data_IF_356110537220
#
_entry.id   IF_356110537220
#
_cell.length_a   1.000
_cell.length_b   1.000
_cell.length_c   1.000
_cell.angle_alpha   90.00
_cell.angle_beta   90.00
_cell.angle_gamma   90.00
#
_symmetry.space_group_name_H-M   'P 1'
#
loop_
_entity.id
_entity.type
_entity.pdbx_description
1 polymer ?
#
# COMPACT_ATOMS: atom_id res chain seq x y z
N UNK A 1 -7.94 -14.71 6.66
CA UNK A 1 -7.94 -14.37 7.06
C UNK A 1 -8.99 -12.91 7.33
N UNK A 2 -9.11 -12.79 7.53
CA UNK A 2 -9.49 -12.16 7.45
C UNK A 2 -9.97 -11.30 8.61
N UNK A 3 -9.65 -11.15 8.77
CA UNK A 3 -10.30 -10.13 9.28
C UNK A 3 -10.62 -9.73 9.32
N UNK A 4 -10.88 -10.00 10.25
CA UNK A 4 -11.71 -8.84 10.52
C UNK A 4 -11.50 -7.69 11.13
N UNK A 5 -12.16 -6.62 11.51
CA UNK A 5 -11.77 -5.46 11.97
C UNK A 5 -12.25 -5.19 14.18
N UNK A 6 -11.99 -6.76 14.49
CA UNK A 6 -12.13 -6.70 15.98
C UNK A 6 -11.19 -6.30 16.38
N UNK A 7 -10.93 -5.87 17.68
CA UNK A 7 -10.39 -5.47 18.64
C UNK A 7 -9.40 -6.48 19.03
N UNK A 8 -9.60 -7.69 18.66
CA UNK A 8 -8.44 -8.85 18.86
C UNK A 8 -8.24 -9.16 17.70
N UNK A 9 -8.41 -8.73 16.49
CA UNK A 9 -8.20 -8.71 15.50
C UNK A 9 -6.72 -8.03 15.17
N UNK A 10 -7.39 -6.63 15.75
CA UNK A 10 -6.23 -5.55 15.36
C UNK A 10 -4.97 -5.77 15.95
N UNK A 11 -4.98 -6.11 17.79
CA UNK A 11 -4.28 -6.38 18.37
C UNK A 11 -3.28 -7.62 17.73
N UNK A 12 -3.97 -8.87 17.09
CA UNK A 12 -3.14 -9.59 16.57
C UNK A 12 -2.16 -8.83 15.33
N UNK A 13 -2.39 -8.57 14.72
CA UNK A 13 -2.03 -7.57 13.47
C UNK A 13 -0.70 -7.04 14.04
N UNK A 14 -1.22 -6.15 15.19
CA UNK A 14 -0.06 -5.83 15.72
C UNK A 14 1.08 -6.00 15.87
N UNK A 15 1.08 -7.49 16.50
CA UNK A 15 1.55 -8.12 16.95
C UNK A 15 2.69 -8.85 16.26
N UNK A 16 2.07 -9.00 15.12
CA UNK A 16 2.30 -9.65 13.53
C UNK A 16 3.50 -8.30 13.03
N UNK A 17 2.89 -7.25 13.38
CA UNK A 17 3.80 -6.01 12.56
C UNK A 17 4.78 -5.51 13.72
N UNK A 18 5.13 -5.90 14.28
CA UNK A 18 6.54 -5.73 15.42
C UNK A 18 7.74 -5.60 15.11
N UNK A 19 8.39 -4.39 15.11
CA UNK A 19 9.84 -4.38 14.51
C UNK A 19 10.58 -5.96 14.58
N UNK A 20 10.22 -6.57 15.42
CA UNK A 20 11.54 -7.91 15.51
C UNK A 20 11.40 -8.91 14.36
N UNK A 21 9.26 -8.78 14.47
CA UNK A 21 9.10 -9.88 13.14
C UNK A 21 9.25 -9.46 11.67
N UNK A 22 9.38 -7.88 11.98
CA UNK A 22 9.56 -7.06 10.73
C UNK A 22 10.91 -7.71 10.32
N UNK A 23 11.88 -7.35 10.82
CA UNK A 23 13.31 -7.88 10.99
C UNK A 23 13.87 -9.55 10.40
N UNK A 24 12.76 -10.28 11.35
CA UNK A 24 12.65 -11.65 10.37
C UNK A 24 12.49 -11.80 9.09
N UNK A 25 11.06 -10.88 8.72
CA UNK A 25 11.09 -11.20 7.84
C UNK A 25 12.13 -10.77 6.34
N UNK A 26 12.21 -9.61 6.67
CA UNK A 26 13.38 -8.86 6.25
C UNK A 26 14.36 -9.67 5.45
N UNK A 27 15.07 -10.29 6.47
CA UNK A 27 16.13 -11.08 6.73
C UNK A 27 16.00 -12.75 5.84
N UNK A 28 14.82 -13.59 6.09
CA UNK A 28 14.77 -14.33 5.76
C UNK A 28 14.16 -14.45 4.32
N UNK A 29 13.42 -13.42 4.00
CA UNK A 29 13.04 -12.81 2.20
C UNK A 29 14.53 -11.89 1.63
N UNK A 30 15.42 -11.97 2.02
CA UNK A 30 16.52 -11.06 1.83
C UNK A 30 16.08 -9.83 0.96
N UNK A 31 15.23 -9.26 1.73
CA UNK A 31 14.69 -8.12 1.29
C UNK A 31 16.44 -7.61 1.33
N UNK A 32 16.25 -6.31 -0.40
CA UNK A 32 17.09 -5.49 -0.48
C UNK A 32 16.85 -3.86 -0.51
N UNK A 33 15.77 -3.79 0.10
CA UNK A 33 14.99 -2.28 -0.36
C UNK A 33 15.26 -2.00 1.43
N UNK A 34 14.69 -0.53 1.57
CA UNK A 34 14.22 -0.25 3.18
C UNK A 34 12.86 -0.90 3.48
N UNK A 35 12.90 -1.16 4.69
CA UNK A 35 11.53 -1.70 5.42
C UNK A 35 11.03 -1.03 6.63
N UNK A 36 10.46 0.04 6.63
CA UNK A 36 10.47 1.07 7.48
C UNK A 36 9.15 1.06 8.01
N UNK A 37 8.79 1.02 9.36
CA UNK A 37 7.63 1.70 10.46
C UNK A 37 7.49 3.06 9.98
N UNK A 38 6.34 3.37 9.72
CA UNK A 38 5.75 4.57 9.98
C UNK A 38 4.74 4.69 10.94
N UNK A 39 5.60 5.16 12.13
CA UNK A 39 5.03 4.46 13.63
C UNK A 39 3.98 6.03 13.49
N UNK A 40 3.52 7.19 13.06
CA UNK A 40 2.83 8.36 13.83
C UNK A 40 1.96 8.20 12.81
N UNK A 41 2.17 7.36 11.55
CA UNK A 41 1.51 7.70 10.41
C UNK A 41 1.68 8.67 9.29
N UNK A 42 2.81 9.31 9.79
CA UNK A 42 2.76 10.70 8.96
C UNK A 42 3.21 10.76 7.66
N UNK A 43 3.62 9.30 7.26
CA UNK A 43 3.82 8.92 5.69
C UNK A 43 2.56 8.81 4.64
N UNK A 44 1.58 7.77 5.51
CA UNK A 44 0.49 7.62 4.69
C UNK A 44 0.02 9.09 4.88
N UNK A 45 -0.47 9.59 5.55
CA UNK A 45 -1.14 10.58 5.71
C UNK A 45 -0.39 11.56 4.70
N UNK A 46 0.89 12.35 4.28
CA UNK A 46 1.30 12.97 3.13
C UNK A 46 0.52 12.38 2.45
N UNK A 47 0.92 11.09 1.68
CA UNK A 47 0.76 10.43 0.71
C UNK A 47 -1.08 10.14 0.77
N UNK A 48 -1.77 10.62 1.06
CA UNK A 48 -2.89 10.06 0.84
C UNK A 48 -3.25 9.09 0.92
N UNK A 49 -2.66 7.99 1.33
CA UNK A 49 -2.95 6.51 1.66
C UNK A 49 -4.06 6.20 2.15
N UNK A 50 -4.95 4.99 1.12
CA UNK A 50 -6.08 5.16 1.84
C UNK A 50 -6.78 3.67 2.18
N UNK A 51 -5.66 2.40 1.49
CA UNK A 51 -5.55 0.86 2.23
C UNK A 51 -4.35 0.84 2.15
N UNK A 52 -4.40 -1.02 2.71
CA UNK A 52 -3.24 -1.35 2.07
C UNK A 52 -3.50 -3.07 1.20
N UNK A 53 -2.64 -3.40 0.33
CA UNK A 53 -1.45 -2.43 -0.04
C UNK A 53 -1.75 -0.79 -0.52
N UNK A 54 -1.05 0.21 -0.97
CA UNK A 54 -1.24 1.50 -2.20
C UNK A 54 -0.06 1.48 -2.61
N UNK A 55 -0.18 1.59 -3.74
CA UNK A 55 1.50 1.62 -4.16
C UNK A 55 1.47 3.14 -5.12
N UNK A 56 2.89 3.82 -5.09
CA UNK A 56 3.05 5.34 -5.12
C UNK A 56 4.33 5.18 -5.99
N UNK A 57 4.46 5.15 -7.30
CA UNK A 57 5.75 5.32 -8.10
C UNK A 57 6.51 7.08 -8.59
N UNK A 58 7.24 6.89 -8.30
CA UNK A 58 8.22 8.48 -8.56
C UNK A 58 9.00 8.43 -9.31
N UNK A 59 8.83 9.25 -10.23
CA UNK A 59 10.40 9.32 -10.76
C UNK A 59 12.03 9.80 -10.25
N UNK A 60 12.87 10.10 -10.99
CA UNK A 60 13.93 10.85 -10.24
C UNK A 60 14.14 11.94 -10.27
N UNK A 61 13.35 12.96 -10.59
CA UNK A 61 12.76 13.98 -9.92
C UNK A 61 11.61 14.16 -8.72
N UNK A 62 11.28 13.03 -7.97
CA UNK A 62 10.49 12.70 -7.14
C UNK A 62 8.88 13.44 -7.46
N UNK A 63 9.01 13.05 -9.24
CA UNK A 63 7.12 13.48 -8.85
C UNK A 63 6.40 12.03 -9.35
N UNK A 64 5.44 12.46 -8.85
CA UNK A 64 4.49 11.13 -8.68
C UNK A 64 3.88 10.79 -9.99
N UNK A 65 4.70 9.60 -10.57
CA UNK A 65 3.81 9.21 -11.98
C UNK A 65 2.90 8.40 -12.07
N UNK A 66 2.75 7.47 -10.81
CA UNK A 66 1.55 6.19 -10.97
C UNK A 66 1.51 6.35 -9.34
N UNK A 67 0.08 5.75 -9.38
CA UNK A 67 -0.60 5.59 -7.91
C UNK A 67 -1.96 4.59 -8.28
N UNK A 68 -1.98 3.86 -7.63
CA UNK A 68 -2.91 2.76 -7.26
C UNK A 68 -2.86 1.30 -7.39
N UNK A 69 -3.63 0.59 -7.95
CA UNK A 69 -2.98 -1.08 -7.69
C UNK A 69 -2.26 -1.59 -8.54
N UNK A 70 -2.18 -2.64 -7.62
CA UNK A 70 -0.57 -3.30 -8.03
C UNK A 70 -0.98 -4.32 -9.20
N UNK A 71 -2.36 -4.95 -9.18
CA UNK A 71 -2.84 -5.38 -10.54
C UNK A 71 -4.40 -5.54 -10.37
N UNK A 72 -5.15 -5.98 -11.47
CA UNK A 72 -6.47 -6.27 -11.66
C UNK A 72 -7.13 -7.55 -10.83
N UNK A 73 -6.56 -8.15 -10.35
CA UNK A 73 -6.44 -9.60 -9.63
C UNK A 73 -7.54 -8.86 -7.91
N UNK A 74 -8.50 -9.69 -7.85
CA UNK A 74 -9.27 -9.36 -6.59
C UNK A 74 -9.95 -10.90 -6.16
N UNK A 75 -10.00 -11.41 -4.83
CA UNK A 75 -10.53 -12.45 -4.55
C UNK A 75 -12.12 -13.16 -5.67
N UNK A 76 -11.67 -13.78 -6.22
CA UNK A 76 -12.56 -14.49 -6.77
C UNK A 76 -13.03 -14.01 -8.45
N UNK A 77 -12.11 -13.53 -8.87
CA UNK A 77 -12.23 -12.75 -10.11
C UNK A 77 -11.31 -13.80 -11.19
N UNK A 78 -10.58 -14.49 -10.76
CA UNK A 78 -9.94 -15.05 -11.94
C UNK A 78 -8.85 -14.18 -12.80
N UNK A 79 -8.47 -12.98 -12.24
CA UNK A 79 -7.27 -12.46 -12.73
C UNK A 79 -6.26 -12.77 -12.05
N UNK A 80 -4.76 -12.91 -12.68
CA UNK A 80 -3.37 -13.55 -12.28
C UNK A 80 -2.83 -12.01 -11.63
N UNK A 81 -2.71 -12.74 -10.50
CA UNK A 81 -1.98 -11.74 -9.79
C UNK A 81 -0.64 -11.57 -10.31
N UNK A 82 -0.39 -10.98 -11.11
CA UNK A 82 1.54 -10.51 -11.93
C UNK A 82 1.78 -9.28 -11.81
N UNK A 83 1.49 -8.31 -11.26
CA UNK A 83 1.80 -7.17 -10.69
C UNK A 83 1.51 -6.17 -11.86
N UNK A 84 0.64 -6.50 -12.69
CA UNK A 84 0.53 -6.11 -14.48
C UNK A 84 0.40 -4.14 -14.39
N UNK A 85 -0.13 -3.21 -13.86
CA UNK A 85 -0.50 -2.19 -13.77
C UNK A 85 0.76 -1.64 -13.38
N UNK A 86 1.23 -2.18 -12.05
CA UNK A 86 2.74 -1.50 -11.38
C UNK A 86 3.79 -1.85 -12.20
N UNK A 87 3.80 -2.76 -12.55
CA UNK A 87 5.08 -3.22 -13.83
C UNK A 87 4.47 -2.24 -15.13
N UNK A 88 3.59 -1.99 -15.61
CA UNK A 88 3.17 -1.05 -16.79
C UNK A 88 4.05 0.23 -16.35
N UNK A 89 3.45 0.62 -14.94
CA UNK A 89 3.92 1.97 -14.81
C UNK A 89 5.58 1.93 -14.52
N UNK A 90 6.19 1.30 -14.00
CA UNK A 90 7.31 1.02 -14.35
C UNK A 90 8.13 1.23 -15.21
N UNK A 91 7.60 0.12 -16.20
CA UNK A 91 8.23 0.09 -17.80
C UNK A 91 7.97 1.61 -18.28
N UNK A 92 7.22 1.88 -18.43
CA UNK A 92 6.87 3.48 -19.11
C UNK A 92 7.97 4.04 -18.23
N UNK A 93 8.11 4.60 -17.32
CA UNK A 93 8.92 5.25 -16.44
C UNK A 93 10.44 5.00 -16.82
N UNK A 94 10.85 3.42 -17.20
CA UNK A 94 12.00 3.17 -17.75
C UNK A 94 12.41 3.99 -19.34
N UNK A 95 11.24 3.73 -20.04
CA UNK A 95 11.06 4.01 -21.32
C UNK A 95 11.05 4.95 -21.66
N UNK A 96 11.47 6.28 -20.34
CA UNK A 96 10.97 7.24 -20.51
C UNK A 96 9.55 7.90 -21.42
N UNK A 97 8.15 7.19 -21.39
CA UNK A 97 7.25 7.26 -21.90
C UNK A 97 6.14 7.67 -20.59
N UNK A 98 5.35 8.65 -21.06
CA UNK A 98 4.00 8.61 -20.03
C UNK A 98 3.59 7.41 -19.70
N UNK A 99 2.90 7.76 -18.03
CA UNK A 99 2.18 6.83 -17.73
C UNK A 99 1.19 6.47 -18.10
N UNK A 100 0.16 5.53 -17.63
CA UNK A 100 -1.13 5.35 -18.43
C UNK A 100 -1.60 6.11 -17.63
N UNK A 101 -2.74 7.35 -18.60
CA UNK A 101 -3.56 7.87 -18.27
C UNK A 101 -4.51 7.29 -17.05
N UNK A 102 -5.62 6.25 -17.55
CA UNK A 102 -6.28 5.82 -16.28
C UNK A 102 -5.63 4.82 -15.12
N UNK A 103 -5.82 5.13 -14.63
CA UNK A 103 -4.75 4.60 -13.03
C UNK A 103 -5.49 4.15 -11.96
N UNK A 104 -6.25 2.87 -12.24
CA UNK A 104 -7.26 2.62 -11.01
C UNK A 104 -6.85 2.23 -9.43
N UNK A 105 -7.42 2.64 -9.10
CA UNK A 105 -6.77 2.90 -7.55
C UNK A 105 -7.04 1.11 -6.83
N UNK A 106 -6.14 1.02 -5.81
CA UNK A 106 -5.83 0.05 -4.63
C UNK A 106 -6.92 -0.31 -4.33
N UNK A 107 -7.23 -1.61 -3.54
CA UNK A 107 -8.21 -2.02 -3.06
C UNK A 107 -7.67 -3.35 -2.09
N UNK A 108 -8.24 -2.98 -0.77
CA UNK A 108 -7.61 -3.77 0.00
C UNK A 108 -7.71 -3.61 1.90
N UNK A 109 -7.49 -4.10 2.78
CA UNK A 109 -8.17 -3.52 3.98
C UNK A 109 -7.84 -1.48 4.08
N UNK A 110 -8.51 -1.31 4.43
CA UNK A 110 -8.43 -0.08 5.30
C UNK A 110 -7.38 0.02 6.18
N UNK A 111 -6.09 1.13 6.04
CA UNK A 111 -5.54 1.68 7.18
C UNK A 111 -5.88 2.02 8.57
N UNK A 112 -5.38 1.45 9.56
CA UNK A 112 -5.84 1.64 11.25
C UNK A 112 -5.54 2.34 11.52
N UNK A 113 -5.85 3.84 11.46
CA UNK A 113 -5.52 4.73 11.90
C UNK A 113 -6.18 4.72 13.41
N UNK A 114 -4.98 5.47 14.40
CA UNK A 114 -4.77 5.85 15.16
C UNK A 114 -6.04 6.69 16.10
N UNK A 115 -6.96 5.79 16.66
CA UNK A 115 -8.03 6.64 17.05
C UNK A 115 -7.99 8.32 17.63
N UNK A 116 -8.49 8.58 16.27
CA UNK A 116 -8.87 10.40 16.78
C UNK A 116 -8.33 11.67 16.09
N UNK A 117 -6.82 10.34 15.30
CA UNK A 117 -6.19 10.89 14.48
C UNK A 117 -6.33 10.78 12.81
N UNK A 118 -7.55 10.34 13.10
CA UNK A 118 -8.26 10.00 11.35
C UNK A 118 -7.85 10.85 10.37
N UNK A 119 -7.11 11.02 8.95
CA UNK A 119 -7.29 11.98 8.08
C UNK A 119 -8.67 12.61 7.61
N UNK A 120 -8.75 13.83 7.14
CA UNK A 120 -9.88 14.24 7.05
C UNK A 120 -10.32 13.58 5.66
N UNK A 121 -9.88 13.25 4.11
CA UNK A 121 -9.72 12.57 3.35
C UNK A 121 -10.60 11.01 3.70
N UNK A 122 -10.06 10.43 4.96
CA UNK A 122 -10.97 9.41 5.55
C UNK A 122 -12.44 9.64 5.78
N UNK A 123 -13.01 10.27 6.55
CA UNK A 123 -13.75 11.05 6.87
C UNK A 123 -15.30 11.05 6.00
N UNK A 124 -13.99 11.69 4.58
CA UNK A 124 -14.91 12.20 3.34
C UNK A 124 -15.32 10.92 2.43
N UNK A 125 -14.18 10.01 2.04
CA UNK A 125 -14.71 8.34 1.89
C UNK A 125 -15.72 7.90 1.84
N UNK A 126 -15.39 7.89 3.75
CA UNK A 126 -16.58 7.54 4.44
C UNK A 126 -18.33 7.89 4.06
N UNK A 127 -18.28 9.15 4.50
CA UNK A 127 -19.33 10.01 4.15
C UNK A 127 -20.02 9.75 2.75
#
# INVERSE_FOLDING_TARGET
TQDTSSAASDVYKRQEDSIDKMRMYADNLGYNFPYVVDEDQSVAKNFTAQCTPDFFLFDNDQNLVYRGQLDGSRPGNDVPTNGESLRSAIQALLNNEDPISEQLPSMGCNIKWRVGEEPDYFLKVKG
#
